data_IF_711726685301
#
_entry.id   IF_711726685301
#
_cell.length_a   1.000
_cell.length_b   1.000
_cell.length_c   1.000
_cell.angle_alpha   90.00
_cell.angle_beta   90.00
_cell.angle_gamma   90.00
#
_symmetry.space_group_name_H-M   'P 1'
#
loop_
_entity.id
_entity.type
_entity.pdbx_description
1 polymer ?
#
# COMPACT_ATOMS: atom_id res chain seq x y z
N UNK A 1 -5.67 32.25 43.14
CA UNK A 1 -6.32 31.21 42.31
C UNK A 1 -5.50 31.20 41.34
N UNK A 2 -3.81 30.89 40.97
CA UNK A 2 -3.23 31.01 39.54
C UNK A 2 -3.39 30.38 38.52
N UNK A 3 -3.63 30.28 37.32
CA UNK A 3 -4.05 29.70 36.44
C UNK A 3 -2.44 28.92 35.37
N UNK A 4 -2.60 27.69 35.69
CA UNK A 4 -0.88 27.11 35.29
C UNK A 4 -2.10 26.08 34.38
N UNK A 5 -2.72 26.23 33.09
CA UNK A 5 -2.70 25.68 32.08
C UNK A 5 -1.11 25.00 31.19
N UNK A 6 -0.58 24.22 31.73
CA UNK A 6 0.59 23.68 31.11
C UNK A 6 0.15 22.76 30.03
N UNK A 7 -0.13 23.28 28.98
CA UNK A 7 -0.24 22.42 28.03
C UNK A 7 1.41 21.57 27.07
N UNK A 8 1.07 20.03 27.71
CA UNK A 8 1.65 19.42 27.23
C UNK A 8 1.68 18.95 26.16
N UNK A 9 1.74 19.71 24.56
CA UNK A 9 2.33 18.90 23.53
C UNK A 9 3.38 18.09 23.63
N UNK A 10 2.47 16.77 23.75
CA UNK A 10 3.27 15.52 23.65
C UNK A 10 3.73 15.42 22.11
N UNK A 11 4.87 15.91 22.26
CA UNK A 11 6.27 15.55 21.24
C UNK A 11 5.57 14.03 20.63
N UNK A 12 4.82 13.34 20.41
CA UNK A 12 5.20 12.33 20.20
C UNK A 12 5.40 11.72 18.58
N UNK A 13 6.47 12.77 18.49
CA UNK A 13 8.04 12.40 17.18
C UNK A 13 8.67 10.81 16.77
N UNK A 14 7.91 9.73 17.54
CA UNK A 14 8.43 8.89 17.28
C UNK A 14 7.62 7.55 16.62
N UNK A 15 7.78 8.11 15.40
CA UNK A 15 7.62 7.08 14.50
C UNK A 15 8.07 7.45 12.81
N UNK A 16 9.33 7.40 13.22
CA UNK A 16 10.32 7.47 12.17
C UNK A 16 10.80 5.79 12.31
N UNK A 17 10.15 4.44 12.39
CA UNK A 17 10.19 3.20 12.21
C UNK A 17 9.42 2.79 11.26
N UNK A 18 9.57 2.87 10.03
CA UNK A 18 9.21 2.78 8.75
C UNK A 18 8.63 0.61 9.02
N UNK A 19 7.67 0.09 9.24
CA UNK A 19 7.53 -1.06 9.76
C UNK A 19 8.41 -2.20 9.35
N UNK A 20 9.00 -3.06 10.26
CA UNK A 20 10.09 -3.48 9.84
C UNK A 20 9.58 -4.67 8.90
N UNK A 21 10.57 -5.21 8.02
CA UNK A 21 10.20 -6.09 7.11
C UNK A 21 9.36 -7.70 7.63
N UNK A 22 9.72 -7.67 9.30
CA UNK A 22 9.09 -8.94 9.76
C UNK A 22 7.52 -8.07 10.14
N UNK A 23 7.31 -7.08 11.01
CA UNK A 23 5.67 -6.33 10.80
C UNK A 23 5.02 -6.21 9.40
N UNK A 24 5.59 -6.46 8.31
CA UNK A 24 5.37 -6.51 7.12
C UNK A 24 4.17 -7.73 6.52
N UNK A 25 5.11 -9.19 6.66
CA UNK A 25 4.95 -10.58 6.62
C UNK A 25 3.53 -10.82 7.77
N UNK A 26 3.92 -10.35 8.84
CA UNK A 26 2.57 -10.23 9.78
C UNK A 26 1.39 -9.88 9.19
N UNK A 27 1.57 -8.41 8.89
CA UNK A 27 0.06 -8.43 8.53
C UNK A 27 -0.33 -8.93 6.86
N UNK A 28 1.18 -8.99 6.24
CA UNK A 28 0.62 -10.08 4.99
C UNK A 28 -0.47 -11.19 5.05
N UNK A 29 0.39 -12.22 6.27
CA UNK A 29 -0.83 -13.27 6.58
C UNK A 29 -1.90 -13.09 6.87
N UNK A 30 -2.08 -11.81 7.62
CA UNK A 30 -3.76 -11.11 8.21
C UNK A 30 -4.14 -11.05 7.59
N UNK A 31 -3.70 -10.35 6.47
CA UNK A 31 -4.59 -9.60 5.40
C UNK A 31 -4.83 -11.03 3.79
N UNK A 32 -4.41 -12.13 4.55
CA UNK A 32 -4.62 -13.01 3.22
C UNK A 32 -4.03 -13.04 1.79
N UNK A 33 -2.89 -12.57 1.99
CA UNK A 33 -1.81 -11.48 0.93
C UNK A 33 -1.18 -12.16 0.57
N UNK A 34 -0.67 -13.09 -0.60
CA UNK A 34 0.55 -13.75 -1.10
C UNK A 34 1.47 -12.77 -1.55
N UNK A 35 2.64 -12.86 -1.04
CA UNK A 35 3.83 -11.76 -1.35
C UNK A 35 4.15 -11.45 -2.89
N UNK A 36 4.15 -10.17 -2.91
CA UNK A 36 4.33 -9.97 -4.39
C UNK A 36 5.30 -10.43 -5.31
N UNK A 37 5.27 -11.46 -6.07
CA UNK A 37 6.20 -12.09 -6.73
C UNK A 37 7.67 -11.44 -7.40
N UNK A 38 8.81 -12.10 -6.47
CA UNK A 38 10.33 -11.10 -6.60
C UNK A 38 10.52 -11.07 -8.51
N UNK A 39 11.03 -10.33 -8.72
CA UNK A 39 11.56 -10.51 -10.20
C UNK A 39 12.76 -10.28 -10.35
N UNK A 40 12.91 -11.33 -10.96
CA UNK A 40 14.61 -11.60 -11.66
C UNK A 40 15.09 -10.77 -12.74
N UNK A 41 16.54 -10.80 -12.42
CA UNK A 41 16.79 -9.30 -13.83
C UNK A 41 16.85 -9.85 -15.29
N UNK A 42 17.10 -11.19 -15.01
CA UNK A 42 16.81 -11.84 -16.40
C UNK A 42 15.19 -11.52 -17.03
N UNK A 43 14.48 -11.97 -16.45
CA UNK A 43 13.28 -11.64 -16.45
C UNK A 43 12.38 -9.75 -16.56
N UNK A 44 13.23 -9.15 -15.91
CA UNK A 44 13.21 -7.82 -16.21
C UNK A 44 13.48 -7.24 -17.76
N UNK A 45 15.00 -7.80 -18.36
CA UNK A 45 15.21 -7.26 -19.38
C UNK A 45 14.11 -7.84 -20.59
N UNK A 46 13.13 -9.14 -20.15
CA UNK A 46 11.98 -9.63 -21.18
C UNK A 46 10.98 -8.71 -20.68
N UNK A 47 11.02 -7.83 -19.77
CA UNK A 47 9.63 -7.06 -19.44
C UNK A 47 9.92 -5.75 -20.31
N UNK A 48 11.03 -5.40 -20.28
CA UNK A 48 11.71 -4.15 -21.15
C UNK A 48 11.39 -4.53 -22.38
N UNK A 49 12.09 -5.10 -22.80
CA UNK A 49 12.49 -5.84 -24.62
C UNK A 49 10.76 -6.12 -24.73
N UNK A 50 9.94 -6.35 -24.19
CA UNK A 50 8.56 -6.34 -24.53
C UNK A 50 7.82 -5.30 -24.19
N UNK A 51 8.39 -3.70 -23.96
CA UNK A 51 7.65 -2.84 -23.68
C UNK A 51 6.59 -2.71 -22.52
N UNK A 52 6.54 -3.57 -22.03
CA UNK A 52 6.34 -3.23 -20.70
C UNK A 52 6.27 -3.18 -19.50
N UNK A 53 8.05 -2.80 -19.53
CA UNK A 53 8.27 -2.20 -18.16
C UNK A 53 9.36 -1.01 -19.22
N UNK A 54 9.23 -0.07 -18.16
CA UNK A 54 10.38 1.54 -18.98
C UNK A 54 11.13 1.95 -17.58
N UNK A 55 12.21 2.71 -17.77
CA UNK A 55 12.38 3.96 -17.19
C UNK A 55 12.58 5.06 -17.28
N UNK A 56 12.05 6.12 -16.51
CA UNK A 56 12.01 6.89 -16.67
C UNK A 56 13.08 7.80 -16.62
N UNK A 57 13.31 9.35 -16.71
CA UNK A 57 14.56 10.22 -16.67
C UNK A 57 14.86 10.26 -15.50
N UNK A 58 14.35 9.90 -14.42
CA UNK A 58 14.43 9.96 -12.69
C UNK A 58 14.69 8.53 -12.33
N UNK A 59 15.31 7.38 -13.47
CA UNK A 59 15.56 6.10 -12.99
C UNK A 59 14.42 5.73 -12.71
N UNK A 60 12.92 6.07 -12.46
CA UNK A 60 11.99 5.30 -11.60
C UNK A 60 11.77 4.18 -12.43
N UNK A 61 11.31 2.99 -12.46
CA UNK A 61 10.57 1.90 -13.21
C UNK A 61 9.39 2.08 -13.37
N UNK A 62 8.50 1.96 -14.77
CA UNK A 62 7.25 2.03 -14.68
C UNK A 62 6.57 1.20 -15.88
N UNK A 63 5.41 0.34 -15.04
CA UNK A 63 4.84 -0.43 -15.91
C UNK A 63 4.12 -0.07 -16.89
N UNK A 64 3.53 -0.67 -18.09
CA UNK A 64 2.84 -0.27 -19.00
C UNK A 64 1.65 -1.30 -18.55
N UNK A 65 0.29 -0.15 -17.80
CA UNK A 65 -1.16 -0.38 -17.64
C UNK A 65 -1.28 -1.43 -18.55
N UNK A 66 -1.67 -2.71 -17.76
CA UNK A 66 -2.16 -3.66 -18.75
C UNK A 66 -3.87 -3.51 -18.63
N UNK A 67 -4.41 -3.14 -19.87
CA UNK A 67 -6.01 -1.82 -19.78
C UNK A 67 -6.82 -3.84 -19.62
N UNK A 68 -6.80 -4.83 -19.16
CA UNK A 68 -7.37 -5.78 -19.09
C UNK A 68 -7.42 -6.38 -17.62
N UNK A 69 -6.86 -5.99 -16.67
CA UNK A 69 -6.56 -6.82 -15.51
C UNK A 69 -7.17 -6.28 -13.99
N UNK A 70 -7.51 -4.82 -13.97
CA UNK A 70 -7.92 -4.10 -13.20
C UNK A 70 -9.79 -4.06 -13.21
N UNK A 71 -10.41 -5.20 -13.54
CA UNK A 71 -11.58 -4.96 -12.76
C UNK A 71 -11.67 -4.80 -11.57
N UNK A 72 -11.62 -3.53 -11.01
CA UNK A 72 -11.72 -3.26 -9.68
C UNK A 72 -12.86 -3.89 -9.25
N UNK A 73 -12.89 -4.49 -8.29
CA UNK A 73 -14.11 -4.72 -7.23
C UNK A 73 -15.09 -3.06 -6.75
N UNK A 74 -15.80 -2.98 -7.37
CA UNK A 74 -16.68 -1.69 -6.92
C UNK A 74 -17.57 -1.92 -5.78
N UNK A 75 -17.28 -1.83 -4.63
CA UNK A 75 -18.22 -1.98 -3.62
C UNK A 75 -18.95 -0.80 -3.59
N UNK A 76 -20.51 -1.38 -3.41
CA UNK A 76 -21.35 -0.78 -3.53
C UNK A 76 -22.56 -0.66 -1.98
N UNK A 77 -22.13 0.43 -1.47
CA UNK A 77 -23.02 0.36 0.10
C UNK A 77 -24.45 0.31 -0.03
N UNK A 78 -24.83 -1.30 0.11
CA UNK A 78 -26.56 -1.59 0.85
C UNK A 78 -26.76 -1.16 2.06
N UNK A 79 -27.82 -0.08 1.52
CA UNK A 79 -28.82 0.62 2.69
C UNK A 79 -29.34 -0.71 3.20
N UNK A 80 -28.92 -1.50 4.55
CA UNK A 80 -30.08 -2.28 5.68
C UNK A 80 -31.05 -1.24 5.64
N UNK A 81 -32.19 -2.05 5.93
CA UNK A 81 -33.45 -1.79 6.66
C UNK A 81 -33.53 -2.54 7.62
N UNK A 82 -32.91 -2.25 8.97
CA UNK A 82 -33.43 -2.70 10.37
C UNK A 82 -34.62 -2.65 10.26
N UNK A 83 -36.00 -4.03 10.36
CA UNK A 83 -37.11 -3.85 10.44
C UNK A 83 -37.13 -3.54 12.37
N UNK A 84 -37.64 -3.00 12.57
CA UNK A 84 -37.70 -2.31 14.35
C UNK A 84 -39.02 -3.21 14.88
N UNK A 85 -38.33 -4.77 15.18
CA UNK A 85 -39.66 -5.35 15.89
C UNK A 85 -39.70 -4.66 17.40
#
# INVERSE_FOLDING_TARGET
MSDENRNRNDDTDENLNGPSGEDMDDRLERLGGEPAPAITPEEFERLQKAGQVHIDSRGRVRTARRSGAEAGVSLRKRRAWYASS
#
